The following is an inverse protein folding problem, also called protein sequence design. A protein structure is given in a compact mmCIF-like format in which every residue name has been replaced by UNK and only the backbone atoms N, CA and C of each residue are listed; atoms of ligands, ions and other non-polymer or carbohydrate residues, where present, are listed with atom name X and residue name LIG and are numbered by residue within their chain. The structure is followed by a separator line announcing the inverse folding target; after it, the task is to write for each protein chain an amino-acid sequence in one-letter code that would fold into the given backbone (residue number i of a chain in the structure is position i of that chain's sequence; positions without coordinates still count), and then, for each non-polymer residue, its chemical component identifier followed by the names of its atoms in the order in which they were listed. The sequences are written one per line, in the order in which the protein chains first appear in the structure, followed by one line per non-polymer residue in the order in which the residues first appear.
data_IF_046032721352
#
_entry.id   IF_046032721352
#
_cell.length_a   1.000
_cell.length_b   1.000
_cell.length_c   1.000
_cell.angle_alpha   90.00
_cell.angle_beta   90.00
_cell.angle_gamma   90.00
#
_symmetry.space_group_name_H-M   'P 1'
#
loop_
_entity.id
_entity.type
_entity.pdbx_description
1 polymer ?
#
# COMPACT_ATOMS: atom_id res chain seq x y z
N UNK A 1 2.60 -4.72 11.74
CA UNK A 1 3.96 -5.13 12.62
C UNK A 1 4.53 -3.51 13.38
N UNK A 2 4.66 -3.41 14.23
CA UNK A 2 5.64 -1.73 14.89
C UNK A 2 7.02 -2.25 14.60
N UNK A 3 7.45 -3.23 14.58
CA UNK A 3 9.25 -3.52 14.26
C UNK A 3 9.50 -4.54 13.18
N UNK A 4 11.21 -4.31 13.09
CA UNK A 4 11.48 -4.91 12.12
C UNK A 4 11.23 -6.42 12.63
N UNK A 5 11.55 -7.76 11.88
CA UNK A 5 11.24 -8.03 10.11
C UNK A 5 10.14 -7.30 9.59
N UNK A 6 9.16 -7.23 10.24
CA UNK A 6 7.51 -7.16 9.84
C UNK A 6 7.61 -5.73 9.05
N UNK A 7 7.67 -4.92 9.87
CA UNK A 7 7.49 -3.04 9.40
C UNK A 7 8.94 -2.81 8.49
N UNK A 8 9.12 -2.47 7.26
CA UNK A 8 9.87 -2.24 6.49
C UNK A 8 10.12 -0.59 5.98
N UNK A 9 9.63 -0.26 5.95
CA UNK A 9 9.93 1.14 5.73
C UNK A 9 8.30 1.73 5.33
N UNK A 10 8.43 3.73 5.90
CA UNK A 10 7.56 4.36 6.25
C UNK A 10 7.95 5.37 5.29
N UNK A 11 7.58 6.13 4.13
CA UNK A 11 7.17 6.92 3.37
C UNK A 11 6.39 7.56 2.78
N UNK A 12 6.74 8.75 2.68
CA UNK A 12 5.51 9.81 1.57
C UNK A 12 6.11 10.08 0.53
N UNK A 13 5.35 9.80 -1.04
CA UNK A 13 5.38 9.66 -2.07
C UNK A 13 4.47 10.62 -2.86
N UNK A 14 5.19 11.28 -3.43
CA UNK A 14 4.88 12.31 -4.36
C UNK A 14 4.67 12.16 -5.74
N UNK A 15 5.00 11.24 -6.45
CA UNK A 15 4.60 10.42 -7.41
C UNK A 15 3.33 10.94 -8.44
N UNK A 16 3.54 10.89 -9.72
CA UNK A 16 2.03 11.13 -10.36
C UNK A 16 1.48 9.80 -10.30
N UNK A 17 1.81 8.56 -10.18
CA UNK A 17 0.46 7.46 -9.78
C UNK A 17 0.31 7.52 -8.17
N UNK A 18 1.56 8.06 -7.38
CA UNK A 18 0.58 7.95 -5.99
C UNK A 18 -0.69 9.46 -5.99
N UNK A 19 -0.05 10.57 -6.45
CA UNK A 19 -1.35 11.54 -6.78
C UNK A 19 -2.56 11.27 -6.88
N UNK A 20 -2.54 10.28 -8.30
CA UNK A 20 -3.59 10.40 -9.19
C UNK A 20 -4.33 9.16 -8.37
N UNK A 21 -3.76 8.03 -7.77
CA UNK A 21 -4.60 6.99 -7.34
C UNK A 21 -5.06 7.42 -5.70
N UNK A 22 -4.45 8.42 -5.22
CA UNK A 22 -4.35 7.90 -4.16
C UNK A 22 -5.93 9.87 -3.58
N UNK A 23 -5.22 10.67 -4.25
CA UNK A 23 -6.70 11.57 -5.20
C UNK A 23 -6.18 12.82 -4.51
N UNK A 24 -4.25 13.04 -4.03
CA UNK A 24 -4.08 13.94 -3.37
C UNK A 24 -2.75 14.08 -3.72
N UNK A 25 -2.30 15.56 -3.24
CA UNK A 25 -1.05 15.76 -3.52
C UNK A 25 0.35 14.81 -2.88
N UNK A 26 0.02 14.08 -2.55
CA UNK A 26 0.77 12.87 -1.70
C UNK A 26 0.27 12.06 -1.02
N UNK A 27 0.47 10.24 -1.46
CA UNK A 27 0.18 9.21 -0.39
C UNK A 27 1.55 9.47 0.73
N UNK A 28 0.84 8.38 1.79
CA UNK A 28 1.17 7.85 3.03
C UNK A 28 1.22 6.88 3.17
N UNK A 29 2.68 5.62 3.08
CA UNK A 29 2.73 4.81 2.77
C UNK A 29 2.98 3.95 4.35
N UNK A 30 3.22 2.46 3.94
CA UNK A 30 3.56 1.69 5.29
C UNK A 30 3.93 0.41 4.41
N UNK A 31 5.43 0.04 3.90
CA UNK A 31 5.86 -1.13 3.57
C UNK A 31 5.73 -1.91 4.72
N UNK A 32 5.00 -3.58 4.83
CA UNK A 32 5.41 -3.93 5.23
C UNK A 32 5.82 -5.33 4.38
N UNK A 33 6.69 -6.84 5.36
CA UNK A 33 6.58 -8.05 4.91
C UNK A 33 5.44 -8.80 4.55
N UNK A 34 5.23 -9.33 3.11
CA UNK A 34 3.99 -10.07 2.74
C UNK A 34 3.10 -10.96 4.09
N UNK A 35 4.21 -11.64 4.37
CA UNK A 35 4.26 -13.13 5.90
C UNK A 35 3.66 -12.10 6.75
N UNK A 36 3.15 -11.04 7.07
CA UNK A 36 2.87 -10.18 7.79
C UNK A 36 1.79 -9.85 7.90
N UNK A 37 1.37 -9.77 6.77
CA UNK A 37 -0.23 -9.37 6.40
C UNK A 37 -1.34 -9.90 6.28
N UNK A 38 -2.18 -9.84 6.62
CA UNK A 38 -3.66 -11.43 7.19
C UNK A 38 -4.79 -11.14 7.07
N UNK A 39 -5.60 -11.48 6.31
CA UNK A 39 -7.33 -10.78 5.93
C UNK A 39 -7.75 -11.71 7.28
N UNK A 40 -8.62 -10.83 7.78
CA UNK A 40 -8.90 -11.00 8.79
C UNK A 40 -10.32 -10.91 8.37
N UNK A 41 -11.37 -10.52 7.38
CA UNK A 41 -12.16 -10.04 6.42
C UNK A 41 -12.24 -9.87 5.45
N UNK A 42 -12.96 -9.61 4.32
CA UNK A 42 -13.62 -8.75 3.48
C UNK A 42 -12.27 -9.22 2.13
N UNK A 43 -11.36 -10.20 1.95
CA UNK A 43 -10.80 -10.58 1.04
C UNK A 43 -11.32 -11.05 -0.28
N UNK A 44 -12.25 -11.38 -0.24
CA UNK A 44 -13.51 -11.70 -1.33
C UNK A 44 -13.56 -10.21 -2.26
N UNK A 45 -13.23 -9.42 -1.09
CA UNK A 45 -13.96 -7.68 -1.84
C UNK A 45 -13.07 -7.16 -1.89
N UNK A 46 -11.61 -7.59 -2.54
CA UNK A 46 -10.21 -7.34 -2.99
C UNK A 46 -10.89 -7.45 -4.69
N UNK A 47 -10.33 -5.91 -5.29
CA UNK A 47 -10.42 -6.13 -6.96
C UNK A 47 -9.34 -5.43 -7.19
N UNK A 48 -8.30 -6.45 -7.91
CA UNK A 48 -7.10 -6.15 -8.58
C UNK A 48 -6.35 -5.33 -9.78
N UNK A 49 -5.72 -4.04 -9.77
CA UNK A 49 -5.45 -3.52 -11.00
C UNK A 49 -3.71 -3.33 -11.38
N UNK A 50 -3.79 -3.90 -12.45
CA UNK A 50 -2.06 -4.12 -12.63
C UNK A 50 -1.69 -3.03 -13.95
N UNK A 51 -0.45 -2.65 -13.70
CA UNK A 51 0.16 -2.19 -15.07
C UNK A 51 1.41 -1.94 -14.84
N UNK A 52 1.89 -2.01 -15.82
CA UNK A 52 3.39 -2.01 -16.15
C UNK A 52 4.01 -0.84 -16.14
N UNK A 53 3.01 0.34 -16.57
CA UNK A 53 3.70 1.57 -17.48
C UNK A 53 3.87 2.67 -16.35
N UNK A 54 4.17 2.31 -15.28
CA UNK A 54 4.54 3.68 -14.04
C UNK A 54 5.47 4.27 -14.13
N UNK A 55 4.99 5.67 -13.21
CA UNK A 55 5.86 6.92 -13.41
C UNK A 55 7.38 6.47 -13.40
N UNK A 56 7.81 5.57 -12.19
CA UNK A 56 9.58 5.28 -11.39
C UNK A 56 9.93 3.98 -11.98
N UNK A 57 9.67 3.20 -12.43
CA UNK A 57 10.11 1.86 -12.72
C UNK A 57 10.13 1.03 -14.20
N UNK A 58 8.45 1.00 -14.64
CA UNK A 58 8.20 0.40 -16.02
C UNK A 58 8.07 -0.62 -15.79
N UNK A 59 7.53 -1.11 -14.70
CA UNK A 59 7.65 -2.57 -13.64
C UNK A 59 6.07 -2.88 -13.03
N UNK A 60 5.77 -4.07 -13.32
CA UNK A 60 4.62 -4.63 -12.65
C UNK A 60 3.90 -3.94 -11.86
N UNK A 61 3.16 -3.08 -11.42
CA UNK A 61 2.24 -3.04 -9.82
C UNK A 61 1.23 -2.73 -10.24
N UNK A 62 0.49 -3.85 -9.15
CA UNK A 62 -0.73 -4.20 -8.83
C UNK A 62 -1.30 -3.80 -7.95
N UNK A 63 -2.87 -3.10 -7.75
CA UNK A 63 -3.32 -2.22 -6.35
C UNK A 63 -4.12 -3.19 -6.20
N UNK A 64 -4.82 -3.24 -5.30
CA UNK A 64 -5.47 -3.93 -4.29
C UNK A 64 -6.60 -3.49 -3.89
N UNK A 65 -7.79 -2.79 -4.09
CA UNK A 65 -8.64 -2.23 -3.85
C UNK A 65 -9.93 -2.85 -3.06
N UNK A 66 -10.90 -1.98 -2.50
CA UNK A 66 -12.22 -2.57 -1.78
C UNK A 66 -13.57 -2.54 -3.05
N UNK A 67 -13.98 -3.47 -3.43
CA UNK A 67 -14.84 -3.11 -4.55
C UNK A 67 -16.10 -2.39 -4.52
N UNK A 68 -16.64 -2.57 -2.81
CA UNK A 68 -17.51 -1.86 -2.62
C UNK A 68 -17.71 -0.25 -2.47
N UNK A 69 -16.54 0.07 -1.87
CA UNK A 69 -16.02 1.26 -0.99
C UNK A 69 -14.83 2.09 -2.17
N UNK A 70 -14.24 1.68 -2.81
CA UNK A 70 -13.18 2.02 -3.84
C UNK A 70 -11.88 2.59 -3.21
N UNK A 71 -12.01 2.37 -1.85
CA UNK A 71 -10.79 2.12 -1.16
C UNK A 71 -9.41 1.69 -1.47
N UNK A 72 -8.23 2.29 -1.99
CA UNK A 72 -7.01 1.15 -2.52
C UNK A 72 -6.59 1.25 -0.85
N UNK A 73 -6.23 -0.05 -0.53
CA UNK A 73 -5.84 -0.50 0.18
C UNK A 73 -4.23 -0.68 0.19
N UNK A 74 -3.83 -1.63 -0.64
CA UNK A 74 -2.15 -1.70 -0.81
C UNK A 74 -1.62 -2.12 -2.14
N UNK A 75 -0.63 -1.84 -2.43
CA UNK A 75 -0.06 -2.30 -3.73
C UNK A 75 1.50 -3.29 -3.31
N UNK A 76 1.39 -4.23 -4.25
CA UNK A 76 2.54 -4.73 -4.63
C UNK A 76 3.10 -4.79 -5.62
N UNK A 77 4.66 -4.71 -6.27
CA UNK A 77 4.79 -4.36 -7.28
C UNK A 77 6.35 -5.15 -7.05
N UNK A 78 6.80 -5.77 -8.61
CA UNK A 78 7.63 -6.50 -9.13
C UNK A 78 9.24 -5.74 -8.75
N UNK A 79 9.32 -4.67 -8.04
CA UNK A 79 10.95 -4.35 -8.08
C UNK A 79 10.97 -3.92 -6.45
N UNK A 80 9.66 -5.09 -5.31
CA UNK A 80 9.43 -5.27 -4.69
C UNK A 80 8.96 -6.41 -4.03
N UNK A 81 9.65 -7.54 -4.62
CA UNK A 81 9.20 -8.91 -4.22
C UNK A 81 9.09 -9.11 -2.63
N UNK A 82 7.76 -9.92 -2.05
CA UNK A 82 7.99 -10.21 -1.05
C UNK A 82 7.14 -9.16 0.32
N UNK A 83 6.75 -8.29 -0.47
CA UNK A 83 5.98 -6.88 0.38
C UNK A 83 4.84 -5.80 -0.11
N UNK A 84 4.37 -5.65 0.70
CA UNK A 84 3.18 -5.27 0.47
C UNK A 84 3.43 -3.62 1.25
N UNK A 85 2.59 -2.93 0.54
CA UNK A 85 2.63 -1.34 0.90
C UNK A 85 1.53 -1.08 0.84
N UNK A 86 1.01 -0.83 2.08
CA UNK A 86 -0.11 -0.11 2.55
C UNK A 86 -0.03 1.27 2.40
N UNK A 87 -1.65 1.45 2.39
CA UNK A 87 -1.76 2.83 2.71
C UNK A 87 -2.23 3.36 3.98
N UNK A 88 -1.26 4.44 4.77
CA UNK A 88 -1.27 4.51 5.96
C UNK A 88 -3.06 5.05 6.33
N UNK A 89 -3.49 5.79 5.43
CA UNK A 89 -5.33 6.44 5.79
C UNK A 89 -6.21 4.90 5.78
N UNK A 90 -5.54 4.17 5.94
CA UNK A 90 -6.33 2.45 6.28
C UNK A 90 -5.77 1.93 6.90
N UNK A 91 -5.17 2.31 7.97
CA UNK A 91 -4.78 2.29 9.49
C UNK A 91 -5.35 2.77 10.32
N UNK A 92 -6.12 2.07 11.43
CA UNK A 92 -7.14 2.17 12.42
C UNK A 92 -6.13 2.96 13.58
N UNK A 93 -4.79 2.10 13.65
CA UNK A 93 -4.33 2.14 14.59
C UNK A 93 -3.57 3.40 14.65
N UNK A 94 -3.79 4.66 15.50
CA UNK A 94 -3.69 6.28 15.10
C UNK A 94 -1.94 6.08 15.70
N UNK A 95 -1.66 5.41 16.59
CA UNK A 95 0.25 4.78 17.09
C UNK A 95 0.43 4.85 15.97
N UNK A 96 0.40 3.58 15.04
CA UNK A 96 1.34 3.50 14.11
C UNK A 96 1.24 4.75 13.04
N UNK A 97 0.26 5.49 12.68
CA UNK A 97 0.45 6.20 11.69
C UNK A 97 0.57 7.43 12.57
N UNK A 98 0.95 7.81 13.74
CA UNK A 98 1.25 9.09 14.18
C UNK A 98 2.69 9.35 14.92
N UNK A 99 2.89 8.04 15.83
CA UNK A 99 3.77 8.32 16.93
C UNK A 99 5.10 7.36 16.53
N UNK A 100 4.45 6.65 15.43
CA UNK A 100 5.88 5.62 14.69
C UNK A 100 6.40 6.15 13.31
N UNK A 101 6.14 7.17 13.14
CA UNK A 101 6.20 7.54 11.60
C UNK A 101 7.59 8.09 12.02
#
# INVERSE_FOLDING_TARGET
PIQKPGLINRHVCHCIDCRKIGSAFFQSNITVADFQVKYIRGEDNLTTFSEIRTVRANALMTNHFCKPCGTLMYRCGARCPGLTILRTGTVDDGLLAETTL
#
